data_IF_857167270580
#
_entry.id   IF_857167270580
#
_cell.length_a   1.000
_cell.length_b   1.000
_cell.length_c   1.000
_cell.angle_alpha   90.00
_cell.angle_beta   90.00
_cell.angle_gamma   90.00
#
_symmetry.space_group_name_H-M   'P 1'
#
loop_
_entity.id
_entity.type
_entity.pdbx_description
1 polymer ?
#
# COMPACT_ATOMS: atom_id res chain seq x y z
N UNK A 1 14.88 -17.25 12.69
CA UNK A 1 15.23 -15.94 13.04
C UNK A 1 14.92 -15.09 12.01
N UNK A 2 15.76 -15.25 11.00
CA UNK A 2 16.33 -13.88 10.38
C UNK A 2 14.64 -14.21 9.40
N UNK A 3 13.84 -15.16 8.59
CA UNK A 3 12.87 -15.29 7.73
C UNK A 3 11.81 -14.65 9.04
N UNK A 4 12.11 -14.56 10.06
CA UNK A 4 10.34 -13.90 10.75
C UNK A 4 11.41 -12.43 10.91
N UNK A 5 12.66 -11.98 10.97
CA UNK A 5 12.48 -10.44 11.04
C UNK A 5 12.39 -9.86 9.14
N UNK A 6 12.48 -10.78 8.80
CA UNK A 6 12.23 -10.49 7.05
C UNK A 6 10.77 -10.51 6.42
N UNK A 7 9.63 -11.48 7.58
CA UNK A 7 8.14 -11.25 7.30
C UNK A 7 7.68 -10.33 8.07
N UNK A 8 8.57 -9.93 9.22
CA UNK A 8 8.17 -9.01 10.20
C UNK A 8 8.22 -7.37 9.32
N UNK A 9 9.00 -7.30 8.56
CA UNK A 9 9.40 -6.31 7.87
C UNK A 9 8.25 -5.83 6.72
N UNK A 10 7.46 -6.73 6.27
CA UNK A 10 6.10 -7.30 5.31
C UNK A 10 5.32 -6.51 5.93
N UNK A 11 5.11 -7.09 6.92
CA UNK A 11 3.88 -6.95 8.10
C UNK A 11 3.63 -5.87 8.61
N UNK A 12 4.53 -5.54 9.17
CA UNK A 12 4.84 -3.95 9.54
C UNK A 12 4.75 -3.09 8.41
N UNK A 13 5.23 -3.03 7.71
CA UNK A 13 5.42 -2.20 6.21
C UNK A 13 3.43 -2.04 6.05
N UNK A 14 2.76 -3.25 5.59
CA UNK A 14 1.82 -3.49 5.71
C UNK A 14 0.63 -2.58 6.94
N UNK A 15 0.93 -2.62 8.17
CA UNK A 15 0.29 -2.39 9.64
C UNK A 15 0.50 -0.73 8.76
N UNK A 16 1.72 -0.45 8.57
CA UNK A 16 2.16 1.21 9.14
C UNK A 16 1.32 1.70 7.58
N UNK A 17 1.14 1.15 6.25
CA UNK A 17 0.37 1.96 4.97
C UNK A 17 -0.96 1.45 5.52
N UNK A 18 -1.60 0.73 6.20
CA UNK A 18 -2.90 0.75 6.57
C UNK A 18 -3.13 1.85 7.58
N UNK A 19 -2.12 1.91 8.38
CA UNK A 19 -2.85 3.11 9.25
C UNK A 19 -3.16 4.76 8.76
N UNK A 20 -1.89 4.64 7.88
CA UNK A 20 -1.72 6.21 7.05
C UNK A 20 -3.12 5.92 5.94
N UNK A 21 -2.99 5.24 5.30
CA UNK A 21 -4.08 5.11 4.37
C UNK A 21 -5.39 5.48 4.98
N UNK A 22 -5.75 4.99 5.98
CA UNK A 22 -7.63 4.76 6.75
C UNK A 22 -7.46 6.42 6.92
N UNK A 23 -5.65 7.27 7.53
CA UNK A 23 -6.64 8.61 8.43
C UNK A 23 -6.72 9.36 6.89
N UNK A 24 -6.29 8.90 5.56
CA UNK A 24 -6.31 10.08 4.40
C UNK A 24 -8.01 9.74 4.15
N UNK A 25 -8.25 8.83 4.33
CA UNK A 25 -9.89 9.19 3.83
C UNK A 25 -10.72 7.80 4.73
N UNK A 26 -12.10 8.47 4.54
CA UNK A 26 -13.30 7.14 5.09
C UNK A 26 -13.55 6.27 3.94
N UNK A 27 -13.49 5.11 4.52
CA UNK A 27 -13.29 4.09 3.19
C UNK A 27 -14.49 2.93 3.99
N UNK A 28 -15.17 2.45 3.19
CA UNK A 28 -16.03 1.16 3.99
C UNK A 28 -15.21 0.00 3.74
N UNK A 29 -15.55 -0.73 4.84
CA UNK A 29 -14.72 -2.16 5.11
C UNK A 29 -14.43 -2.99 3.78
N UNK A 30 -15.01 -3.28 2.99
CA UNK A 30 -14.96 -3.46 1.97
C UNK A 30 -13.84 -3.10 1.19
N UNK A 31 -13.43 -1.97 1.11
CA UNK A 31 -13.05 -1.37 0.13
C UNK A 31 -11.34 -1.59 1.03
N UNK A 32 -11.25 -1.45 1.82
CA UNK A 32 -10.06 -1.04 3.09
C UNK A 32 -9.81 -2.76 3.19
N UNK A 33 -10.22 -3.96 2.79
CA UNK A 33 -9.91 -5.21 3.16
C UNK A 33 -9.71 -5.23 1.42
N UNK A 34 -10.15 -5.07 0.32
CA UNK A 34 -9.63 -5.17 -0.85
C UNK A 34 -8.46 -4.64 -1.35
N UNK A 35 -7.97 -2.98 -0.66
CA UNK A 35 -6.59 -2.56 -0.61
C UNK A 35 -5.92 -3.35 0.10
N UNK A 36 -5.83 -3.71 1.50
CA UNK A 36 -5.06 -4.56 2.25
C UNK A 36 -4.60 -5.85 1.42
N UNK A 37 -5.39 -6.69 0.33
CA UNK A 37 -4.75 -7.61 -0.15
C UNK A 37 -4.13 -7.00 -1.39
N UNK A 38 -4.57 -6.41 -2.09
CA UNK A 38 -3.47 -5.64 -3.04
C UNK A 38 -2.48 -5.36 -2.34
N UNK A 39 -2.22 -4.89 -1.24
CA UNK A 39 -1.48 -4.44 -0.93
C UNK A 39 0.08 -5.39 -0.54
N UNK A 40 -1.00 -6.36 0.28
CA UNK A 40 -0.14 -7.91 0.56
C UNK A 40 0.43 -8.02 -0.16
N UNK A 41 -0.25 -8.50 -1.55
CA UNK A 41 0.05 -9.06 -2.54
C UNK A 41 1.56 -8.09 -3.46
N UNK A 42 1.64 -6.81 -3.19
CA UNK A 42 1.88 -5.69 -3.51
C UNK A 42 3.64 -6.01 -2.86
N UNK A 43 3.56 -5.95 -2.33
CA UNK A 43 4.98 -5.77 -1.08
C UNK A 43 5.12 -6.83 -0.86
N UNK A 44 5.15 -8.22 -1.25
CA UNK A 44 5.61 -9.96 -1.12
C UNK A 44 6.33 -9.73 -2.55
N UNK A 45 5.68 -9.22 -3.82
CA UNK A 45 6.67 -9.09 -4.51
C UNK A 45 7.69 -8.55 -4.71
N UNK A 46 7.45 -7.57 -4.19
CA UNK A 46 9.08 -6.27 -3.75
C UNK A 46 9.68 -7.34 -3.23
N UNK A 47 9.21 -7.94 -2.19
CA UNK A 47 10.25 -8.26 -1.01
C UNK A 47 10.87 -9.66 -1.56
N UNK A 48 10.01 -9.77 -2.27
CA UNK A 48 10.70 -11.24 -3.27
C UNK A 48 11.78 -10.24 -4.21
N UNK A 49 11.59 -9.47 -4.58
CA UNK A 49 12.49 -8.61 -5.63
C UNK A 49 13.80 -8.04 -5.22
N UNK A 50 13.78 -8.54 -3.61
CA UNK A 50 15.11 -7.99 -3.34
C UNK A 50 14.64 -6.37 -2.05
N UNK A 51 13.55 -6.08 -2.03
CA UNK A 51 13.12 -4.98 -1.20
C UNK A 51 13.19 -5.34 0.25
N UNK A 52 13.37 -4.72 1.11
CA UNK A 52 13.57 -5.47 2.55
C UNK A 52 13.58 -4.20 3.62
N UNK A 53 13.93 -3.52 3.08
CA UNK A 53 13.90 -2.29 3.79
C UNK A 53 12.71 -1.52 4.22
N UNK A 54 12.23 -1.71 5.67
CA UNK A 54 10.66 -1.21 6.37
C UNK A 54 10.34 0.33 5.66
N UNK A 55 10.87 0.50 5.54
CA UNK A 55 10.92 2.62 5.13
C UNK A 55 10.21 2.21 3.70
N UNK A 56 11.25 1.83 3.05
CA UNK A 56 11.21 1.97 1.26
C UNK A 56 9.86 0.53 1.06
N UNK A 57 9.14 -0.44 2.09
CA UNK A 57 8.17 -1.14 1.84
C UNK A 57 7.29 -0.04 1.99
N UNK A 58 7.39 0.68 3.22
CA UNK A 58 5.87 1.45 3.48
C UNK A 58 5.81 2.37 2.57
N UNK A 59 7.00 3.29 2.17
CA UNK A 59 6.80 4.29 1.22
C UNK A 59 6.27 3.77 -0.33
N UNK A 60 6.74 2.63 -0.57
CA UNK A 60 6.16 2.32 -1.68
C UNK A 60 5.15 1.49 -1.91
N UNK A 61 4.19 1.56 -0.77
CA UNK A 61 3.12 0.39 -0.47
C UNK A 61 1.86 1.67 -0.61
N UNK A 62 2.50 2.41 0.20
CA UNK A 62 1.44 3.76 0.52
C UNK A 62 1.11 4.50 -1.00
N UNK A 63 2.14 4.67 -1.90
CA UNK A 63 2.19 5.13 -3.05
C UNK A 63 1.84 4.18 -3.97
N UNK A 64 1.54 3.01 -4.05
CA UNK A 64 0.66 2.47 -4.51
C UNK A 64 -0.84 2.45 -4.47
N UNK A 65 -1.27 2.20 -3.24
CA UNK A 65 -2.42 2.60 -2.72
C UNK A 65 -3.11 3.92 -3.20
N UNK A 66 -2.39 4.47 -3.28
CA UNK A 66 -2.50 6.22 -3.54
C UNK A 66 -3.04 6.54 -4.88
N UNK A 67 -2.09 5.61 -6.02
CA UNK A 67 -1.93 5.83 -6.95
C UNK A 67 -3.45 4.94 -7.60
N UNK A 68 -3.22 3.58 -6.83
CA UNK A 68 -4.57 3.33 -7.00
C UNK A 68 -5.75 4.08 -7.36
N UNK A 69 -5.85 4.94 -5.96
CA UNK A 69 -6.87 5.44 -5.42
C UNK A 69 -6.94 6.62 -6.83
N UNK A 70 -5.73 7.46 -7.05
CA UNK A 70 -5.75 8.47 -7.38
C UNK A 70 -5.48 8.37 -8.72
N UNK A 71 -5.52 7.24 -9.81
CA UNK A 71 -6.03 7.38 -10.96
C UNK A 71 -7.11 7.34 -11.14
N UNK A 72 -8.22 6.92 -10.36
CA UNK A 72 -9.49 6.63 -10.44
C UNK A 72 -9.73 8.47 -10.27
N UNK A 73 -9.30 9.23 -9.27
CA UNK A 73 -9.27 10.60 -9.06
C UNK A 73 -9.10 11.12 -10.20
N UNK A 74 -7.54 10.89 -10.92
CA UNK A 74 -7.43 11.54 -11.56
C UNK A 74 -7.98 11.55 -12.85
N UNK A 75 -8.72 10.67 -13.16
CA UNK A 75 -9.83 10.16 -14.59
C UNK A 75 -10.82 11.16 -14.40
N UNK A 76 -11.23 11.50 -13.33
CA UNK A 76 -12.01 12.57 -13.29
C UNK A 76 -11.48 14.20 -13.16
N UNK A 77 -10.41 14.40 -12.41
CA UNK A 77 -9.82 15.90 -12.28
C UNK A 77 -9.51 15.59 -13.92
N UNK A 78 -8.87 15.15 -14.78
CA UNK A 78 -8.68 15.12 -15.94
C UNK A 78 -9.74 15.81 -16.94
N UNK A 79 -10.68 15.33 -16.60
CA UNK A 79 -11.70 15.59 -17.60
C UNK A 79 -12.05 16.96 -17.06
N UNK A 80 -11.89 17.60 -15.76
CA UNK A 80 -12.56 18.39 -15.19
C UNK A 80 -11.39 19.23 -15.62
N UNK A 81 -10.06 18.85 -15.68
CA UNK A 81 -8.77 19.86 -15.87
C UNK A 81 -8.65 20.31 -17.15
N UNK A 82 -9.54 19.89 -18.43
CA UNK A 82 -9.30 20.48 -19.58
C UNK A 82 -10.93 21.11 -19.80
#
# INVERSE_FOLDING_TARGET
PDQSVDTNAVQAAIDRVMMTYDLLATRTEADRAEARELLIDYLAKLHTAGETDLDRLTVCGLTYLRERDGSIDQVKAGFTGL
#
